data_IF_274650565216
#
_entry.id   IF_274650565216
#
_cell.length_a   1.000
_cell.length_b   1.000
_cell.length_c   1.000
_cell.angle_alpha   90.00
_cell.angle_beta   90.00
_cell.angle_gamma   90.00
#
_symmetry.space_group_name_H-M   'P 1'
#
loop_
_entity.id
_entity.type
_entity.pdbx_description
1 polymer ?
#
# COMPACT_ATOMS: atom_id res chain seq x y z
N UNK A 1 -66.03 32.91 -19.66
CA UNK A 1 -65.57 31.37 -19.50
C UNK A 1 -64.32 31.96 -19.13
N UNK A 2 -63.92 30.76 -18.21
CA UNK A 2 -62.46 31.19 -17.22
C UNK A 2 -61.76 30.05 -17.92
N UNK A 3 -60.98 29.71 -18.79
CA UNK A 3 -60.05 28.56 -19.09
C UNK A 3 -58.81 28.28 -18.14
N UNK A 4 -58.87 27.11 -17.47
CA UNK A 4 -57.88 26.71 -16.62
C UNK A 4 -56.87 25.42 -17.64
N UNK A 5 -55.26 26.22 -17.45
CA UNK A 5 -54.40 25.35 -17.94
C UNK A 5 -54.23 24.03 -17.17
N UNK A 6 -54.19 23.45 -17.14
CA UNK A 6 -53.55 22.25 -16.20
C UNK A 6 -52.19 21.77 -16.75
N UNK A 7 -51.20 22.34 -16.10
CA UNK A 7 -49.59 21.69 -16.41
C UNK A 7 -49.04 20.60 -15.95
N UNK A 8 -48.76 19.56 -16.36
CA UNK A 8 -48.42 18.47 -16.07
C UNK A 8 -47.03 18.47 -16.22
N UNK A 9 -46.96 18.68 -14.57
CA UNK A 9 -45.00 17.97 -13.96
C UNK A 9 -44.99 16.93 -14.36
N UNK A 10 -43.93 16.25 -15.65
CA UNK A 10 -43.01 15.20 -15.49
C UNK A 10 -42.28 14.95 -14.72
N UNK A 11 -42.01 14.04 -14.01
CA UNK A 11 -40.90 13.88 -12.76
C UNK A 11 -40.21 13.03 -13.57
N UNK A 12 -39.04 13.67 -14.13
CA UNK A 12 -37.29 12.51 -14.38
C UNK A 12 -36.89 11.91 -13.26
N UNK A 13 -37.64 10.43 -13.05
CA UNK A 13 -36.38 9.67 -11.91
C UNK A 13 -35.49 9.41 -12.84
N UNK A 14 -34.50 9.90 -12.66
CA UNK A 14 -32.97 9.12 -12.86
C UNK A 14 -32.32 8.07 -11.97
N UNK A 15 -32.70 7.35 -12.60
CA UNK A 15 -32.00 5.84 -11.88
C UNK A 15 -30.96 5.70 -12.05
N UNK A 16 -30.28 6.41 -10.95
CA UNK A 16 -28.25 6.61 -10.91
C UNK A 16 -28.01 5.02 -11.02
N UNK A 17 -27.59 4.27 -12.28
CA UNK A 17 -26.62 2.84 -12.34
C UNK A 17 -25.39 3.06 -11.46
N UNK A 18 -25.06 2.93 -10.58
CA UNK A 18 -23.81 2.79 -9.48
C UNK A 18 -23.49 1.17 -10.00
N UNK A 19 -22.70 2.01 -11.43
CA UNK A 19 -21.77 1.04 -11.66
C UNK A 19 -20.48 0.16 -10.72
N UNK A 20 -21.30 -1.35 -10.47
CA UNK A 20 -20.03 -1.95 -9.58
C UNK A 20 -18.62 -1.71 -10.19
N UNK A 21 -17.83 -1.42 -9.41
CA UNK A 21 -16.86 -1.32 -10.28
C UNK A 21 -15.93 -2.33 -9.99
N UNK A 22 -15.16 -3.22 -10.70
CA UNK A 22 -15.33 -4.94 -11.05
C UNK A 22 -14.30 -5.13 -9.76
N UNK A 23 -14.96 -5.95 -8.72
CA UNK A 23 -14.32 -6.65 -7.32
C UNK A 23 -12.96 -7.10 -7.76
N UNK A 24 -12.32 -6.68 -6.81
CA UNK A 24 -10.42 -7.47 -7.35
C UNK A 24 -11.01 -8.71 -6.64
N UNK A 25 -10.25 -9.41 -7.75
CA UNK A 25 -10.26 -11.11 -6.94
C UNK A 25 -8.43 -11.02 -7.24
N UNK A 26 -8.22 -12.29 -6.17
CA UNK A 26 -6.97 -12.93 -6.32
C UNK A 26 -6.47 -13.70 -7.12
N UNK A 27 -5.35 -13.43 -7.36
CA UNK A 27 -4.45 -13.97 -8.77
C UNK A 27 -3.94 -15.78 -9.12
N UNK A 28 -3.60 -15.39 -8.06
CA UNK A 28 -2.72 -16.56 -7.16
C UNK A 28 -2.69 -17.32 -6.11
N UNK A 29 -3.29 -16.57 -5.14
CA UNK A 29 -3.26 -17.21 -3.43
C UNK A 29 -4.52 -17.34 -3.12
N UNK A 30 -4.87 -18.08 -2.05
CA UNK A 30 -6.09 -18.17 -1.95
C UNK A 30 -6.48 -17.45 -0.85
N UNK A 31 -7.44 -17.66 -0.42
CA UNK A 31 -8.50 -16.32 0.97
C UNK A 31 -7.89 -17.27 1.80
N UNK A 32 -7.45 -18.55 2.25
CA UNK A 32 -6.65 -19.33 3.30
C UNK A 32 -5.40 -18.64 3.77
N UNK A 33 -5.10 -18.64 2.41
CA UNK A 33 -3.54 -18.22 2.64
C UNK A 33 -3.72 -16.77 2.82
N UNK A 34 -4.16 -15.97 2.42
CA UNK A 34 -3.91 -14.50 3.29
C UNK A 34 -4.87 -14.22 4.74
N UNK A 35 -4.88 -15.14 5.39
CA UNK A 35 -5.85 -14.89 6.21
C UNK A 35 -5.21 -14.62 7.52
N UNK A 36 -5.82 -12.94 7.91
CA UNK A 36 -4.78 -12.14 8.59
C UNK A 36 -4.53 -12.69 9.76
N UNK A 37 -5.74 -14.00 10.64
CA UNK A 37 -5.49 -14.27 12.11
C UNK A 37 -4.48 -15.19 12.06
N UNK A 38 -3.91 -15.85 10.87
CA UNK A 38 -3.00 -16.75 10.79
C UNK A 38 -1.43 -15.69 10.50
N UNK A 39 -1.73 -14.82 9.81
CA UNK A 39 -0.15 -14.04 8.94
C UNK A 39 0.31 -13.36 9.86
N UNK A 40 -0.21 -12.89 11.11
CA UNK A 40 -0.75 -11.23 11.90
C UNK A 40 -0.51 -11.33 12.96
N UNK A 41 0.21 -10.80 14.09
CA UNK A 41 -0.42 -10.43 15.29
C UNK A 41 -1.29 -9.67 15.84
N UNK A 42 -2.74 -9.50 16.40
CA UNK A 42 -2.84 -8.10 16.62
C UNK A 42 -2.06 -6.88 16.98
N UNK A 43 -2.67 -5.70 16.72
CA UNK A 43 -1.93 -4.71 16.48
C UNK A 43 -2.14 -4.24 18.33
N UNK A 44 -1.29 -3.44 18.57
CA UNK A 44 -1.40 -2.48 20.05
C UNK A 44 -3.10 -1.67 20.26
N UNK A 45 -3.83 -2.68 21.04
CA UNK A 45 -5.32 -1.77 21.17
C UNK A 45 -4.99 -0.40 21.52
N UNK A 46 -6.54 -0.11 21.15
CA UNK A 46 -6.78 1.32 20.73
C UNK A 46 -6.63 1.59 22.54
N UNK A 47 -6.22 2.71 22.84
CA UNK A 47 -5.92 3.53 24.52
C UNK A 47 -5.38 2.36 25.67
N UNK A 48 -4.66 1.47 24.58
CA UNK A 48 -3.56 0.85 25.46
C UNK A 48 -2.17 1.37 25.80
N UNK A 49 -0.75 1.35 26.60
CA UNK A 49 -0.11 2.22 26.84
C UNK A 49 0.76 2.30 25.31
N UNK A 50 0.95 1.28 24.87
CA UNK A 50 1.54 0.61 23.68
C UNK A 50 1.15 1.49 22.58
N UNK A 51 -0.39 1.53 22.39
CA UNK A 51 -0.53 2.16 21.23
C UNK A 51 -0.38 4.16 21.47
N UNK A 52 -0.42 4.25 23.03
CA UNK A 52 -0.07 5.71 23.24
C UNK A 52 1.57 6.49 23.16
N UNK A 53 1.87 5.24 23.07
CA UNK A 53 3.81 5.55 23.03
C UNK A 53 4.27 5.56 21.47
N UNK A 54 3.42 4.67 21.08
CA UNK A 54 4.15 4.89 19.29
C UNK A 54 2.67 6.08 18.23
N UNK A 55 2.03 6.52 19.27
CA UNK A 55 0.96 8.27 19.45
C UNK A 55 2.36 8.94 19.17
N UNK A 56 3.27 9.15 20.60
CA UNK A 56 4.05 10.44 20.32
C UNK A 56 5.19 9.99 19.85
N UNK A 57 5.64 8.70 19.17
CA UNK A 57 6.74 8.73 18.48
C UNK A 57 6.21 8.81 16.97
N UNK A 58 4.72 9.30 16.74
CA UNK A 58 4.47 9.65 15.13
C UNK A 58 4.42 11.15 15.48
N UNK A 59 3.91 11.70 15.91
CA UNK A 59 3.94 13.29 16.52
C UNK A 59 5.51 14.00 16.47
N UNK A 60 6.27 12.98 17.25
CA UNK A 60 8.07 13.59 17.18
C UNK A 60 8.28 13.85 15.85
N UNK A 61 7.68 12.99 15.31
CA UNK A 61 8.53 12.07 13.82
C UNK A 61 7.45 12.94 13.09
N UNK A 62 7.01 13.46 12.85
CA UNK A 62 6.30 14.36 12.09
C UNK A 62 6.29 15.94 12.57
N UNK A 63 6.41 16.27 13.38
CA UNK A 63 7.65 17.52 14.09
C UNK A 63 8.54 17.77 13.54
N UNK A 64 9.69 16.67 13.99
CA UNK A 64 11.05 17.03 13.70
C UNK A 64 11.65 16.50 12.34
N UNK A 65 10.26 15.86 10.97
CA UNK A 65 11.17 15.29 10.24
C UNK A 65 11.35 17.02 9.06
N UNK A 66 12.82 16.26 8.33
CA UNK A 66 13.57 17.65 7.47
C UNK A 66 12.49 17.50 6.45
N UNK A 67 12.54 19.02 5.91
CA UNK A 67 11.64 19.45 4.51
C UNK A 67 12.03 18.06 3.42
N UNK A 68 13.57 18.11 2.94
CA UNK A 68 13.81 17.04 2.22
C UNK A 68 13.40 15.13 2.35
N UNK A 69 13.03 15.21 3.84
CA UNK A 69 12.70 13.91 4.06
C UNK A 69 11.02 13.72 3.91
N UNK A 70 10.46 14.49 3.99
CA UNK A 70 9.00 14.47 3.89
C UNK A 70 8.49 15.17 2.17
N UNK A 71 9.57 15.54 1.62
CA UNK A 71 9.49 15.32 0.18
C UNK A 71 9.41 14.18 0.07
N UNK A 72 10.45 13.24 -0.05
CA UNK A 72 10.78 11.53 -0.37
C UNK A 72 9.16 10.98 -0.05
N UNK A 73 8.68 11.24 1.57
CA UNK A 73 8.19 10.02 1.95
C UNK A 73 6.57 10.99 1.10
N UNK A 74 6.60 12.19 0.24
CA UNK A 74 5.56 12.64 -0.44
C UNK A 74 5.45 11.50 -1.77
N UNK A 75 7.04 11.96 -1.98
CA UNK A 75 7.02 11.34 -3.17
C UNK A 75 6.80 9.20 -3.37
N UNK A 76 6.93 8.90 -2.21
CA UNK A 76 7.14 7.12 -1.86
C UNK A 76 5.19 7.20 -1.55
N UNK A 77 4.22 8.23 -1.46
CA UNK A 77 3.10 8.17 -1.20
C UNK A 77 2.28 8.25 -2.46
N UNK A 78 2.92 9.11 -3.26
CA UNK A 78 1.83 9.07 -4.98
C UNK A 78 2.51 7.54 -5.55
N UNK A 79 3.46 6.88 -5.38
CA UNK A 79 3.94 5.93 -6.14
C UNK A 79 4.13 4.57 -5.18
N UNK A 80 3.10 4.09 -5.07
CA UNK A 80 2.24 2.73 -4.75
C UNK A 80 2.51 2.06 -6.00
N UNK A 81 3.84 1.62 -6.18
CA UNK A 81 3.84 0.67 -7.58
C UNK A 81 5.38 0.52 -7.48
N UNK A 82 5.59 -0.37 -8.62
CA UNK A 82 6.90 -0.71 -8.06
C UNK A 82 8.13 0.38 -8.94
N UNK A 83 7.43 1.46 -9.37
CA UNK A 83 8.10 2.62 -9.81
C UNK A 83 8.97 3.56 -8.99
N UNK A 84 8.72 3.36 -7.27
CA UNK A 84 8.97 2.81 -6.21
C UNK A 84 10.80 2.13 -6.37
N UNK A 85 10.95 1.65 -6.88
CA UNK A 85 12.16 1.12 -7.18
C UNK A 85 13.05 1.49 -8.13
N UNK A 86 12.50 2.48 -9.21
CA UNK A 86 13.62 2.63 -10.32
C UNK A 86 14.70 3.33 -10.34
N UNK A 87 15.10 4.11 -8.75
CA UNK A 87 16.15 5.03 -9.10
C UNK A 87 17.04 4.08 -8.27
N UNK A 88 16.83 2.76 -7.44
CA UNK A 88 17.66 1.83 -7.06
C UNK A 88 18.58 0.94 -8.13
N UNK A 89 17.06 0.64 -9.08
CA UNK A 89 17.16 -0.20 -10.15
C UNK A 89 18.27 0.55 -11.32
N UNK A 90 18.26 1.45 -11.03
CA UNK A 90 18.60 2.29 -12.92
C UNK A 90 17.31 2.62 -14.18
N UNK A 91 18.16 3.61 -14.72
CA UNK A 91 17.00 4.11 -15.97
C UNK A 91 17.01 2.85 -17.21
N UNK A 92 17.86 1.69 -16.99
CA UNK A 92 16.67 1.12 -17.77
C UNK A 92 16.20 -0.07 -16.83
N UNK A 93 15.75 -0.10 -15.90
CA UNK A 93 14.09 -0.58 -14.95
C UNK A 93 12.76 0.49 -15.56
N UNK A 94 12.28 0.12 -16.70
CA UNK A 94 11.37 0.58 -17.34
C UNK A 94 10.55 -0.01 -17.62
N UNK A 95 9.17 -0.23 -16.54
CA UNK A 95 8.12 -1.49 -17.47
C UNK A 95 7.60 -1.57 -18.19
N UNK A 96 7.49 0.13 -18.77
CA UNK A 96 6.24 -0.12 -20.17
C UNK A 96 7.56 -1.04 -21.49
N UNK A 97 8.96 -1.12 -21.20
CA UNK A 97 9.70 -1.74 -22.21
C UNK A 97 10.08 -3.04 -21.26
N UNK A 98 9.64 -3.31 -20.48
CA UNK A 98 9.72 -4.83 -19.51
C UNK A 98 8.54 -5.20 -19.22
N UNK A 99 8.05 -5.66 -20.36
CA UNK A 99 6.55 -6.42 -20.59
C UNK A 99 5.70 -7.58 -19.47
N UNK A 100 7.21 -8.86 -19.45
CA UNK A 100 6.96 -9.61 -18.77
C UNK A 100 7.02 -9.30 -17.18
N UNK A 101 7.93 -8.83 -17.42
CA UNK A 101 8.11 -8.21 -15.40
C UNK A 101 7.27 -8.00 -14.81
N UNK A 102 6.77 -6.22 -16.06
CA UNK A 102 5.51 -5.56 -15.63
C UNK A 102 4.05 -6.81 -15.04
N UNK A 103 4.02 -7.48 -16.17
CA UNK A 103 3.13 -8.86 -15.86
C UNK A 103 3.03 -9.41 -14.60
N UNK A 104 4.20 -9.83 -14.28
CA UNK A 104 4.61 -10.42 -12.79
C UNK A 104 4.47 -9.28 -11.33
N UNK A 105 4.96 -8.45 -11.73
CA UNK A 105 4.45 -8.02 -10.90
C UNK A 105 3.36 -7.01 -10.80
N UNK A 106 2.32 -7.16 -11.20
CA UNK A 106 0.89 -6.77 -11.32
C UNK A 106 -0.28 -8.33 -11.03
N UNK A 107 0.66 -9.12 -10.90
CA UNK A 107 0.05 -10.11 -10.29
C UNK A 107 -0.01 -10.52 -9.02
N UNK A 108 1.56 -9.64 -8.77
CA UNK A 108 1.77 -9.43 -6.88
C UNK A 108 1.29 -8.40 -6.64
N UNK A 109 1.16 -6.96 -7.12
CA UNK A 109 1.12 -6.42 -6.70
C UNK A 109 -0.73 -6.17 -6.53
N UNK A 110 -1.87 -7.23 -7.48
CA UNK A 110 -3.22 -7.38 -6.89
C UNK A 110 -3.28 -8.01 -5.63
N UNK A 111 -2.42 -9.16 -5.26
CA UNK A 111 -2.66 -9.99 -4.30
C UNK A 111 -2.48 -9.98 -2.91
N UNK A 112 -1.23 -9.02 -2.79
CA UNK A 112 -0.59 -8.21 -1.54
C UNK A 112 -1.48 -7.38 -1.21
N UNK A 113 -2.04 -6.69 -2.29
CA UNK A 113 -3.09 -5.25 -1.78
C UNK A 113 -4.47 -6.06 -1.05
N UNK A 114 -4.90 -7.32 -1.70
CA UNK A 114 -6.22 -7.85 -1.38
C UNK A 114 -6.00 -8.03 -0.12
N UNK A 115 -4.79 -8.92 0.25
CA UNK A 115 -3.89 -9.66 1.63
C UNK A 115 -3.85 -8.37 2.49
N UNK A 116 -3.49 -7.02 2.62
CA UNK A 116 -3.34 -6.28 3.13
C UNK A 116 -4.25 -5.45 3.04
N UNK A 117 -5.70 -5.06 2.48
CA UNK A 117 -7.36 -5.32 2.29
C UNK A 117 -8.04 -5.89 3.41
N UNK A 118 -7.81 -7.10 3.14
CA UNK A 118 -8.54 -8.22 4.55
C UNK A 118 -8.10 -8.66 6.01
N UNK A 119 -6.62 -7.50 5.67
CA UNK A 119 -5.73 -7.73 6.99
C UNK A 119 -6.64 -5.97 7.80
N UNK A 120 -6.75 -5.41 7.42
CA UNK A 120 -7.49 -3.96 7.06
C UNK A 120 -8.67 -4.02 7.99
N UNK A 121 -9.51 -4.95 7.15
CA UNK A 121 -11.14 -5.49 7.46
C UNK A 121 -10.97 -6.16 8.80
N UNK A 122 -10.19 -7.22 8.82
CA UNK A 122 -10.19 -7.58 10.20
C UNK A 122 -9.82 -7.11 11.22
N UNK A 123 -8.96 -6.61 11.74
CA UNK A 123 -8.03 -5.33 12.10
C UNK A 123 -8.79 -4.35 13.03
N UNK A 124 -9.53 -3.16 11.96
CA UNK A 124 -9.78 -2.82 12.77
C UNK A 124 -9.54 -1.20 12.87
N UNK A 125 -7.69 -1.45 13.08
CA UNK A 125 -7.71 -0.10 13.72
C UNK A 125 -7.02 1.76 12.89
N UNK A 126 -7.34 2.29 14.10
CA UNK A 126 -7.55 3.97 14.03
C UNK A 126 -5.92 3.80 13.34
N UNK A 127 -5.83 4.93 12.57
CA UNK A 127 -4.69 5.69 11.94
C UNK A 127 -4.30 6.62 13.28
N UNK A 128 -2.93 6.55 13.67
CA UNK A 128 -2.23 8.10 14.13
C UNK A 128 -3.17 9.55 14.22
N UNK A 129 -3.28 9.87 13.11
CA UNK A 129 -4.35 11.41 12.63
C UNK A 129 -5.73 10.91 13.47
N UNK A 130 -6.77 9.56 13.13
CA UNK A 130 -7.57 9.20 13.62
C UNK A 130 -8.25 9.23 15.34
N UNK A 131 -6.77 8.48 16.21
CA UNK A 131 -6.32 8.34 16.87
C UNK A 131 -5.91 10.07 18.13
N UNK A 132 -5.35 10.69 17.32
CA UNK A 132 -4.96 12.44 18.11
C UNK A 132 -6.18 12.89 18.35
N UNK A 133 -7.16 12.42 17.51
CA UNK A 133 -8.63 13.67 17.51
C UNK A 133 -8.57 14.59 17.26
N UNK A 134 -9.62 15.41 17.43
CA UNK A 134 -9.12 16.93 17.95
C UNK A 134 -8.00 17.92 18.38
N UNK A 135 -7.31 16.95 18.83
CA UNK A 135 -6.31 17.49 20.11
C UNK A 135 -5.07 17.95 18.98
N UNK A 136 -5.06 17.30 17.47
CA UNK A 136 -4.45 17.59 16.47
C UNK A 136 -4.72 18.51 15.63
N UNK A 137 -4.83 19.77 16.10
CA UNK A 137 -5.25 21.20 15.53
C UNK A 137 -4.54 21.56 14.37
N UNK A 138 -3.50 20.80 13.83
CA UNK A 138 -3.12 20.99 12.49
C UNK A 138 -2.81 19.27 11.63
N UNK A 139 -3.62 18.68 11.96
CA UNK A 139 -4.09 17.15 11.33
C UNK A 139 -3.77 17.18 9.98
N UNK A 140 -3.74 18.21 9.05
CA UNK A 140 -3.08 18.46 7.61
C UNK A 140 -2.06 18.32 7.38
N UNK A 141 -1.13 18.98 8.32
CA UNK A 141 0.37 18.29 8.32
C UNK A 141 1.14 16.71 8.69
N UNK A 142 -0.01 16.15 8.82
CA UNK A 142 0.22 14.80 9.72
C UNK A 142 0.01 13.65 8.41
N UNK A 143 -0.08 13.79 7.18
CA UNK A 143 -0.24 13.04 5.88
C UNK A 143 0.48 13.22 4.97
N UNK A 144 0.94 12.77 4.11
CA UNK A 144 1.16 13.33 2.85
C UNK A 144 0.27 13.42 1.66
N UNK A 145 -0.99 12.49 2.08
CA UNK A 145 -2.07 12.83 1.02
C UNK A 145 -2.52 14.14 1.21
N UNK A 146 -2.76 14.65 -0.30
CA UNK A 146 -4.20 15.97 -0.60
C UNK A 146 -4.99 15.91 0.13
N UNK A 147 -6.01 16.80 0.50
CA UNK A 147 -7.18 16.49 1.29
C UNK A 147 -7.33 15.90 2.36
N UNK A 148 -6.21 15.33 3.07
CA UNK A 148 -6.73 15.00 4.10
C UNK A 148 -8.13 14.92 4.87
N UNK A 149 -8.77 13.46 4.82
CA UNK A 149 -10.22 13.39 5.77
C UNK A 149 -9.83 14.16 7.35
N UNK A 150 -11.05 14.39 8.06
CA UNK A 150 -10.56 15.05 9.35
C UNK A 150 -10.74 13.64 10.15
N UNK A 151 -10.33 13.45 11.18
CA UNK A 151 -9.33 12.60 12.04
C UNK A 151 -10.91 11.71 12.35
N UNK A 152 -12.35 12.10 12.91
CA UNK A 152 -13.42 11.68 12.87
C UNK A 152 -14.02 10.72 11.38
N UNK A 153 -13.65 11.38 10.30
CA UNK A 153 -14.06 10.58 8.98
C UNK A 153 -13.25 9.73 8.51
N UNK A 154 -11.89 8.91 9.18
CA UNK A 154 -11.01 8.58 8.59
C UNK A 154 -11.27 7.16 8.99
N UNK A 155 -11.00 5.92 8.32
CA UNK A 155 -11.71 4.65 8.28
C UNK A 155 -10.47 3.75 8.84
N UNK A 156 -11.46 2.79 9.56
CA UNK A 156 -10.30 2.29 10.98
C UNK A 156 -9.91 1.21 9.64
N UNK A 157 -8.67 1.51 9.30
CA UNK A 157 -7.76 0.76 8.02
C UNK A 157 -6.24 0.60 8.05
N UNK A 158 -5.55 1.28 9.40
CA UNK A 158 -4.27 1.60 9.59
C UNK A 158 -3.44 0.27 9.40
N UNK A 159 -3.95 -0.87 10.20
CA UNK A 159 -3.37 -1.80 10.06
C UNK A 159 -3.12 -3.00 9.21
N UNK A 160 -2.52 -3.53 8.97
CA UNK A 160 -1.19 -3.15 8.17
C UNK A 160 -0.86 -2.56 7.36
N UNK A 161 -0.01 -1.37 6.44
CA UNK A 161 0.11 -0.06 5.98
C UNK A 161 0.19 -0.88 4.46
N UNK A 162 -0.32 -0.49 3.65
CA UNK A 162 -0.62 -1.01 2.36
C UNK A 162 0.30 -0.79 1.25
N UNK A 163 1.13 0.24 1.67
CA UNK A 163 2.34 0.59 0.71
C UNK A 163 3.24 0.46 1.29
N UNK A 164 3.49 -0.30 2.72
CA UNK A 164 5.00 -1.09 3.44
C UNK A 164 4.62 -2.58 2.55
N UNK A 165 3.12 -3.19 2.82
CA UNK A 165 3.09 -4.45 2.19
C UNK A 165 3.53 -4.67 0.89
N UNK A 166 3.16 -3.46 0.03
CA UNK A 166 3.79 -3.26 -1.35
C UNK A 166 5.08 -3.62 -1.26
N UNK A 167 5.73 -2.29 -0.81
CA UNK A 167 7.45 -2.21 -1.05
C UNK A 167 8.68 -3.39 -0.46
N UNK A 168 7.65 -4.43 0.66
CA UNK A 168 8.37 -5.52 0.91
C UNK A 168 7.87 -7.14 -0.16
N UNK A 169 6.63 -7.03 -0.37
CA UNK A 169 6.47 -7.82 -1.44
C UNK A 169 7.00 -7.74 -2.68
N UNK A 170 7.40 -6.14 -3.58
CA UNK A 170 7.67 -6.30 -4.62
C UNK A 170 9.00 -6.45 -4.56
N UNK A 171 9.52 -5.84 -3.47
CA UNK A 171 11.34 -5.90 -3.53
C UNK A 171 11.73 -7.34 -2.85
N UNK A 172 10.82 -8.32 -2.30
CA UNK A 172 12.06 -9.41 -2.42
C UNK A 172 11.64 -10.26 -3.89
N UNK A 173 9.99 -9.68 -4.55
CA UNK A 173 10.46 -10.55 -6.03
C UNK A 173 11.93 -9.78 -6.58
N UNK A 174 11.67 -8.29 -6.54
CA UNK A 174 12.76 -7.70 -7.02
C UNK A 174 14.51 -8.08 -6.68
N UNK A 175 14.29 -8.25 -5.72
CA UNK A 175 15.46 -8.80 -4.89
C UNK A 175 16.06 -10.66 -5.57
N UNK A 176 14.93 -11.42 -5.79
CA UNK A 176 15.01 -12.55 -6.27
C UNK A 176 15.88 -12.42 -7.77
N UNK A 177 15.01 -11.12 -8.54
CA UNK A 177 15.31 -11.43 -10.01
C UNK A 177 16.71 -10.86 -10.33
N UNK A 178 17.14 -10.00 -9.29
CA UNK A 178 18.39 -9.10 -9.32
C UNK A 178 18.73 -9.25 -8.32
N UNK A 179 19.74 -10.62 -8.28
CA UNK A 179 20.27 -10.89 -6.88
C UNK A 179 21.42 -10.22 -6.54
N UNK A 180 21.84 -9.83 -7.79
CA UNK A 180 23.54 -8.53 -7.47
C UNK A 180 23.11 -6.96 -6.87
N UNK A 181 21.74 -6.44 -7.15
CA UNK A 181 21.02 -5.35 -6.14
C UNK A 181 20.18 -5.49 -5.18
N UNK A 182 19.84 -7.00 -4.94
CA UNK A 182 19.24 -7.36 -3.61
C UNK A 182 19.57 -7.03 -2.07
N UNK A 183 20.56 -6.33 -1.86
CA UNK A 183 20.85 -5.40 -0.24
C UNK A 183 20.28 -4.39 -0.32
N UNK A 184 20.62 -3.70 -1.80
CA UNK A 184 20.11 -2.45 -2.30
C UNK A 184 18.64 -2.06 -2.23
N UNK A 185 18.17 -3.19 -3.17
CA UNK A 185 16.63 -2.88 -3.23
C UNK A 185 16.22 -3.44 -1.92
N UNK A 186 15.98 -4.40 -0.89
CA UNK A 186 15.40 -4.53 0.41
C UNK A 186 15.86 -3.23 1.26
N UNK A 187 16.79 -2.35 1.27
CA UNK A 187 16.89 -1.36 1.86
C UNK A 187 16.25 -0.28 0.94
N UNK A 188 15.95 -0.28 0.13
CA UNK A 188 14.71 0.67 -0.42
C UNK A 188 13.38 0.52 0.06
N UNK A 189 13.22 -1.16 -0.03
CA UNK A 189 11.80 -1.44 0.49
C UNK A 189 11.64 -1.06 2.04
N UNK A 190 12.56 -1.31 3.29
CA UNK A 190 12.36 -0.39 4.29
C UNK A 190 12.74 1.04 4.61
N UNK A 191 13.12 1.70 3.67
CA UNK A 191 13.37 3.63 3.56
C UNK A 191 11.84 3.82 2.47
N UNK A 192 11.12 2.95 1.90
CA UNK A 192 10.15 3.45 1.01
C UNK A 192 8.97 2.90 2.19
N UNK A 193 9.06 1.91 3.10
CA UNK A 193 7.66 1.43 4.48
C UNK A 193 8.05 2.49 5.68
N UNK A 194 9.32 2.88 5.69
CA UNK A 194 9.64 4.30 6.79
C UNK A 194 8.89 5.66 6.27
N UNK A 195 9.01 6.08 5.22
CA UNK A 195 7.99 6.94 4.11
C UNK A 195 7.07 6.90 5.02
N UNK A 196 5.89 5.83 5.51
CA UNK A 196 4.70 5.98 5.83
C UNK A 196 4.69 6.24 7.61
N UNK A 197 5.80 6.19 8.38
CA UNK A 197 5.76 6.96 9.67
C UNK A 197 5.90 8.23 9.53
N UNK A 198 7.18 8.68 8.47
CA UNK A 198 7.53 9.94 8.40
C UNK A 198 5.85 10.85 7.84
N UNK A 199 5.07 9.99 7.22
CA UNK A 199 3.84 10.98 7.01
C UNK A 199 3.40 11.11 7.94
N UNK A 200 3.20 9.72 8.71
CA UNK A 200 2.21 10.21 9.93
C UNK A 200 1.27 9.83 10.19
N UNK A 201 1.05 8.73 8.63
CA UNK A 201 -0.28 8.23 8.30
C UNK A 201 -0.48 6.60 9.32
N UNK A 202 1.11 5.76 9.33
CA UNK A 202 1.19 4.78 10.13
C UNK A 202 1.79 4.43 11.40
N UNK A 203 1.50 3.96 12.56
CA UNK A 203 2.57 3.76 13.81
C UNK A 203 3.59 2.81 12.92
N UNK A 204 4.46 2.23 13.51
CA UNK A 204 5.55 1.59 13.73
C UNK A 204 5.22 0.52 13.75
N UNK A 205 4.25 -0.28 14.59
CA UNK A 205 3.66 -1.57 14.27
C UNK A 205 2.91 -2.03 13.54
N UNK A 206 2.36 -0.99 12.21
CA UNK A 206 1.56 -1.10 11.29
C UNK A 206 2.74 -1.78 10.11
N UNK A 207 4.23 -0.42 10.37
CA UNK A 207 4.76 -0.84 9.17
C UNK A 207 5.83 -1.97 9.58
N UNK A 208 6.21 -2.30 11.12
CA UNK A 208 6.55 -3.97 11.10
C UNK A 208 5.77 -4.99 10.78
N UNK A 209 4.43 -4.94 10.67
CA UNK A 209 3.30 -6.17 10.23
C UNK A 209 3.31 -6.20 8.76
N UNK A 210 3.79 -4.81 8.01
CA UNK A 210 3.37 -4.94 6.87
C UNK A 210 4.77 -5.49 6.27
N UNK A 211 5.94 -5.41 7.23
CA UNK A 211 6.90 -5.99 6.49
C UNK A 211 7.34 -7.54 6.72
N UNK A 212 6.42 -8.36 7.91
CA UNK A 212 5.77 -9.42 7.83
C UNK A 212 4.86 -10.27 6.78
N UNK A 213 4.07 -9.24 6.52
CA UNK A 213 3.02 -9.99 5.61
C UNK A 213 3.85 -9.52 4.72
N UNK A 214 4.00 -8.28 4.55
CA UNK A 214 5.01 -8.54 2.73
C UNK A 214 5.62 -9.60 2.16
N UNK A 215 6.96 -9.35 2.88
CA UNK A 215 7.77 -10.65 3.25
C UNK A 215 7.33 -12.01 3.27
N UNK A 216 6.55 -12.19 3.83
CA UNK A 216 5.34 -13.63 3.41
C UNK A 216 4.94 -13.74 2.29
N UNK A 217 4.18 -13.09 2.17
CA UNK A 217 3.57 -12.27 0.28
C UNK A 217 4.45 -12.77 -0.73
N UNK A 218 5.39 -12.02 -0.45
CA UNK A 218 6.76 -12.13 -1.62
C UNK A 218 7.54 -13.15 -1.70
N UNK A 219 7.63 -13.91 -0.63
CA UNK A 219 7.99 -15.17 -0.78
C UNK A 219 6.91 -16.36 -1.01
N UNK A 220 5.98 -16.81 -0.64
CA UNK A 220 5.00 -17.65 -1.18
C UNK A 220 4.32 -17.56 -2.73
N UNK A 221 4.22 -16.28 -3.27
CA UNK A 221 4.46 -15.88 -4.77
C UNK A 221 5.66 -15.98 -5.62
N UNK A 222 6.93 -16.12 -4.81
CA UNK A 222 7.90 -16.71 -5.49
C UNK A 222 8.66 -17.58 -5.52
N UNK A 223 7.48 -18.92 -4.66
CA UNK A 223 7.39 -19.94 -4.69
C UNK A 223 6.43 -20.88 -5.44
N UNK A 224 5.79 -20.20 -5.74
CA UNK A 224 4.16 -20.45 -6.13
C UNK A 224 4.88 -21.09 -7.68
N UNK A 225 4.03 -22.39 -7.85
CA UNK A 225 4.48 -23.26 -9.50
C UNK A 225 3.51 -22.67 -10.44
N UNK A 226 2.46 -21.75 -10.33
CA UNK A 226 1.59 -21.47 -10.90
C UNK A 226 2.57 -19.71 -11.67
N UNK A 227 3.61 -19.11 -11.03
CA UNK A 227 3.85 -17.88 -11.25
C UNK A 227 5.58 -18.20 -11.95
N UNK A 228 5.93 -19.42 -11.76
CA UNK A 228 7.59 -20.05 -12.32
C UNK A 228 7.96 -19.64 -13.96
N UNK A 229 6.83 -19.84 -15.17
CA UNK A 229 6.84 -19.29 -16.53
C UNK A 229 6.90 -17.67 -16.24
N UNK A 230 6.79 -17.29 -15.56
CA UNK A 230 6.02 -15.76 -15.23
C UNK A 230 7.83 -15.54 -14.80
N UNK A 231 8.07 -15.56 -13.84
CA UNK A 231 9.24 -15.33 -12.93
C UNK A 231 10.47 -15.82 -14.36
N UNK A 232 10.56 -16.90 -14.63
CA UNK A 232 11.46 -17.14 -15.88
C UNK A 232 11.94 -16.34 -17.12
N UNK A 233 10.43 -15.96 -17.33
CA UNK A 233 10.06 -14.94 -18.39
C UNK A 233 10.68 -13.42 -18.00
N UNK A 234 10.49 -13.19 -17.14
CA UNK A 234 10.56 -11.81 -16.50
C UNK A 234 12.20 -11.76 -15.90
N UNK A 235 12.90 -12.54 -15.28
CA UNK A 235 14.20 -13.31 -15.70
C UNK A 235 15.35 -12.80 -16.57
N UNK A 236 14.42 -13.68 -17.76
CA UNK A 236 15.09 -13.68 -19.51
C UNK A 236 15.13 -12.37 -19.47
N UNK A 237 14.55 -11.43 -19.56
CA UNK A 237 14.07 -10.28 -20.20
C UNK A 237 14.86 -8.88 -19.31
N UNK A 238 15.02 -9.25 -17.90
CA UNK A 238 15.83 -8.56 -16.95
C UNK A 238 17.43 -8.37 -17.66
N UNK A 239 17.78 -9.97 -17.58
CA UNK A 239 18.79 -9.92 -18.50
C UNK A 239 19.18 -9.46 -19.63
N UNK A 240 18.09 -9.85 -20.71
CA UNK A 240 18.09 -8.79 -21.89
C UNK A 240 18.40 -7.85 -21.68
N UNK A 241 17.95 -7.00 -20.63
CA UNK A 241 17.60 -5.45 -20.49
C UNK A 241 19.77 -4.68 -20.14
N UNK A 242 19.91 -6.33 -19.41
CA UNK A 242 21.60 -5.64 -18.69
C UNK A 242 20.96 -5.18 -16.92
N UNK A 243 19.95 -5.60 -16.38
CA UNK A 243 19.83 -5.47 -15.48
C UNK A 243 20.40 -6.87 -13.83
N UNK A 244 20.58 -7.66 -14.58
CA UNK A 244 20.76 -8.90 -13.83
C UNK A 244 22.22 -9.90 -14.70
N UNK A 245 22.95 -10.25 -14.44
CA UNK A 245 23.46 -11.10 -15.17
C UNK A 245 22.98 -12.83 -15.10
N UNK A 246 22.30 -13.23 -14.21
CA UNK A 246 21.48 -14.50 -13.71
C UNK A 246 20.29 -14.92 -14.06
#
# INVERSE_FOLDING_TARGET
MKTRYFVLAAVFVAAAHAQNAPTKTLKVLTAAEIDPSRLLPPPPADGSESQRKELKEVERLVETRSKERFAQAKWDNEHEDPTAFAATLGPTFNLQKLPATAKLLAAVMNDQSMAASAAKTYFHRRSPVAAAGDAASNYQAWSCDEGVKKPADRPLRSYPSGHATMGYSVGIILAALIPEKSQAILARAGDYAYSREVCGDHYHSDVEASHALGSALGMMLLNDASLKPQIEAARAELRAAGLTMQ
#
